data_IF_995847250939
#
_entry.id   IF_995847250939
#
_cell.length_a   1.000
_cell.length_b   1.000
_cell.length_c   1.000
_cell.angle_alpha   90.00
_cell.angle_beta   90.00
_cell.angle_gamma   90.00
#
_symmetry.space_group_name_H-M   'P 1'
#
loop_
_entity.id
_entity.type
_entity.pdbx_description
1 polymer ?
#
# COMPACT_ATOMS: atom_id res chain seq x y z
N UNK A 1 21.73 -31.49 3.80
CA UNK A 1 20.80 -30.77 3.86
C UNK A 1 20.72 -30.12 2.39
N UNK A 2 19.41 -29.97 2.26
CA UNK A 2 19.32 -30.25 0.38
C UNK A 2 19.76 -28.56 0.55
N UNK A 3 20.44 -27.65 -0.48
CA UNK A 3 20.74 -26.77 -1.16
C UNK A 3 19.94 -26.36 -2.04
N UNK A 4 18.64 -25.34 -1.16
CA UNK A 4 17.40 -25.36 -2.11
C UNK A 4 18.13 -23.81 -2.66
N UNK A 5 17.93 -24.36 -3.87
CA UNK A 5 18.30 -23.04 -5.25
C UNK A 5 17.12 -21.97 -5.33
N UNK A 6 17.48 -20.82 -5.80
CA UNK A 6 16.88 -20.26 -6.15
C UNK A 6 16.25 -20.41 -7.23
N UNK A 7 16.35 -21.29 -8.01
CA UNK A 7 15.45 -21.90 -8.86
C UNK A 7 14.14 -22.55 -8.29
N UNK A 8 14.25 -22.82 -7.25
CA UNK A 8 13.15 -23.36 -6.46
C UNK A 8 12.10 -22.40 -5.68
N UNK A 9 13.02 -21.30 -5.21
CA UNK A 9 12.03 -20.24 -5.02
C UNK A 9 11.43 -19.71 -6.14
N UNK A 10 12.32 -19.67 -7.20
CA UNK A 10 11.78 -19.04 -8.68
C UNK A 10 10.46 -19.34 -9.08
N UNK A 11 10.38 -20.89 -9.32
CA UNK A 11 9.34 -21.52 -9.48
C UNK A 11 7.86 -21.51 -8.55
N UNK A 12 8.10 -21.24 -7.33
CA UNK A 12 7.47 -21.24 -6.16
C UNK A 12 6.71 -19.52 -5.70
N UNK A 13 7.65 -18.72 -6.23
CA UNK A 13 7.09 -17.27 -6.41
C UNK A 13 7.05 -16.44 -7.45
N UNK A 14 7.29 -16.82 -8.12
CA UNK A 14 7.02 -16.10 -10.07
C UNK A 14 5.81 -15.41 -10.43
N UNK A 15 4.58 -15.82 -9.53
CA UNK A 15 3.63 -14.91 -10.01
C UNK A 15 3.69 -13.29 -9.01
N UNK A 16 3.92 -13.51 -7.56
CA UNK A 16 3.83 -12.40 -6.18
C UNK A 16 5.20 -11.98 -6.88
N UNK A 17 5.07 -10.46 -6.64
CA UNK A 17 6.56 -9.46 -6.37
C UNK A 17 6.68 -9.42 -5.49
N UNK A 18 5.67 -10.04 -4.10
CA UNK A 18 5.88 -10.19 -3.07
C UNK A 18 5.37 -11.31 -2.37
N UNK A 19 5.93 -11.41 -1.24
CA UNK A 19 5.32 -13.12 -0.73
C UNK A 19 5.96 -13.26 0.77
N UNK A 20 5.13 -13.91 1.69
CA UNK A 20 5.44 -14.19 3.14
C UNK A 20 6.31 -14.93 3.21
N UNK A 21 6.75 -15.48 4.52
CA UNK A 21 7.83 -16.43 5.05
C UNK A 21 6.82 -17.77 5.09
N UNK A 22 5.54 -17.35 5.91
CA UNK A 22 4.45 -18.51 5.68
C UNK A 22 4.21 -19.37 4.19
N UNK A 23 4.07 -18.50 3.55
CA UNK A 23 3.72 -19.15 2.13
C UNK A 23 5.08 -19.66 1.37
N UNK A 24 6.14 -19.34 1.36
CA UNK A 24 7.36 -19.79 1.49
C UNK A 24 7.94 -21.56 2.50
N UNK A 25 7.04 -21.47 3.36
CA UNK A 25 7.34 -22.58 4.23
C UNK A 25 6.02 -23.36 3.98
N UNK A 26 5.06 -23.13 3.36
CA UNK A 26 4.21 -24.08 2.72
C UNK A 26 4.36 -24.67 1.27
N UNK A 27 4.81 -23.95 1.14
CA UNK A 27 5.48 -24.27 -0.55
C UNK A 27 6.33 -25.34 -0.51
N UNK A 28 7.52 -25.19 0.26
CA UNK A 28 8.33 -25.91 0.59
C UNK A 28 8.46 -27.12 1.43
N UNK A 29 7.25 -27.17 2.21
CA UNK A 29 6.71 -27.96 3.37
C UNK A 29 7.98 -28.28 4.47
N UNK A 30 8.85 -27.22 4.61
CA UNK A 30 9.44 -26.64 5.55
C UNK A 30 8.63 -25.80 7.16
N UNK A 31 8.95 -25.82 8.08
CA UNK A 31 8.81 -25.12 9.40
C UNK A 31 8.99 -23.78 9.41
N UNK A 32 8.51 -23.16 9.59
CA UNK A 32 8.45 -21.11 9.05
C UNK A 32 9.93 -20.96 9.99
N UNK A 33 10.07 -21.35 11.26
CA UNK A 33 11.57 -21.45 11.38
C UNK A 33 13.07 -21.18 10.52
N UNK A 34 12.65 -22.60 9.39
CA UNK A 34 13.51 -23.18 9.15
C UNK A 34 13.66 -22.03 7.74
N UNK A 35 12.10 -21.37 7.05
CA UNK A 35 12.22 -20.57 5.83
C UNK A 35 12.43 -19.31 6.08
N UNK A 36 12.09 -18.75 7.47
CA UNK A 36 12.70 -17.33 7.90
C UNK A 36 14.47 -17.17 7.68
N UNK A 37 15.19 -18.30 8.63
CA UNK A 37 16.71 -18.20 8.48
C UNK A 37 17.00 -18.53 6.84
N UNK A 38 16.38 -18.76 6.20
CA UNK A 38 16.47 -19.61 4.33
C UNK A 38 16.54 -18.07 3.94
N UNK A 39 15.15 -17.63 3.90
CA UNK A 39 14.85 -16.03 3.48
C UNK A 39 15.82 -14.79 4.16
N UNK A 40 16.24 -14.62 5.29
CA UNK A 40 17.34 -14.01 5.78
C UNK A 40 18.82 -13.94 5.07
N UNK A 41 19.14 -15.77 4.91
CA UNK A 41 20.62 -15.69 4.60
C UNK A 41 20.86 -15.10 2.93
N UNK A 42 19.30 -15.46 2.46
CA UNK A 42 19.44 -14.96 1.03
C UNK A 42 19.27 -13.52 0.66
N UNK A 43 18.57 -12.81 1.73
CA UNK A 43 18.48 -10.92 2.00
C UNK A 43 19.99 -11.13 2.10
N UNK A 44 20.61 -11.53 3.27
CA UNK A 44 22.35 -11.34 3.49
C UNK A 44 23.10 -11.21 2.20
N UNK A 45 22.78 -12.12 1.11
CA UNK A 45 23.17 -12.38 -0.34
C UNK A 45 23.13 -11.16 -1.12
N UNK A 46 21.74 -10.55 -0.92
CA UNK A 46 21.52 -9.43 -2.03
C UNK A 46 20.14 -10.14 -2.64
N UNK A 47 20.01 -11.28 -2.35
CA UNK A 47 19.13 -11.85 -3.55
C UNK A 47 18.00 -12.18 -3.37
N UNK A 48 17.53 -11.36 -2.18
CA UNK A 48 16.34 -11.09 -1.93
C UNK A 48 16.25 -9.80 -0.77
N UNK A 49 15.07 -9.08 -0.71
CA UNK A 49 14.95 -7.73 -0.24
C UNK A 49 13.89 -8.12 0.94
N UNK A 50 13.85 -7.75 2.36
CA UNK A 50 13.26 -7.62 3.17
C UNK A 50 12.12 -6.20 3.56
N UNK A 51 11.33 -6.09 3.05
CA UNK A 51 10.35 -5.55 3.08
C UNK A 51 10.08 -5.17 4.77
N UNK A 52 9.97 -6.40 5.74
CA UNK A 52 9.34 -5.90 6.66
C UNK A 52 9.81 -7.41 7.40
N UNK A 53 9.49 -7.75 9.07
CA UNK A 53 9.19 -9.30 9.23
C UNK A 53 8.16 -10.14 8.57
N UNK A 54 9.13 -11.06 7.95
CA UNK A 54 7.97 -12.12 7.68
C UNK A 54 7.97 -11.47 5.69
N UNK A 55 8.01 -10.79 5.57
CA UNK A 55 7.84 -10.41 4.23
C UNK A 55 8.79 -9.63 3.52
N UNK A 56 8.88 -10.40 1.89
CA UNK A 56 10.05 -10.35 0.73
C UNK A 56 9.69 -10.28 -0.08
N UNK A 57 10.24 -9.26 -1.00
CA UNK A 57 10.16 -9.76 -2.53
C UNK A 57 11.95 -9.96 -3.26
N UNK A 58 11.84 -9.57 -4.44
CA UNK A 58 12.43 -10.16 -5.19
C UNK A 58 13.38 -8.60 -5.69
N UNK A 59 14.89 -8.32 -5.91
CA UNK A 59 15.29 -6.85 -6.48
C UNK A 59 14.75 -6.76 -7.20
N UNK A 60 14.02 -5.37 -7.55
CA UNK A 60 13.46 -4.58 -8.56
C UNK A 60 12.47 -5.39 -8.89
N UNK A 61 11.16 -6.43 -8.31
CA UNK A 61 10.00 -6.96 -8.80
C UNK A 61 8.82 -6.30 -7.96
N UNK A 62 8.94 -5.86 -7.10
CA UNK A 62 7.95 -4.96 -6.54
C UNK A 62 7.78 -3.31 -6.88
N UNK A 63 6.41 -3.21 -6.65
CA UNK A 63 6.10 -2.04 -7.14
C UNK A 63 5.48 -1.05 -5.81
N UNK A 64 6.31 0.22 -5.62
CA UNK A 64 6.03 0.56 -4.54
C UNK A 64 4.73 1.21 -4.20
N UNK A 65 3.83 0.84 -5.30
CA UNK A 65 2.60 1.60 -5.20
C UNK A 65 1.72 -0.22 -4.52
N UNK A 66 2.50 -1.14 -5.06
CA UNK A 66 1.50 -2.25 -3.99
C UNK A 66 2.05 -3.01 -2.87
N UNK A 67 3.45 -2.10 -2.40
CA UNK A 67 3.59 -2.23 -0.92
C UNK A 67 2.72 -2.17 0.06
N UNK A 68 1.78 -1.06 -0.13
CA UNK A 68 0.60 -1.03 1.70
C UNK A 68 -0.09 -2.04 1.35
N UNK A 69 -0.68 -3.20 0.83
CA UNK A 69 -1.34 -4.42 0.78
C UNK A 69 -0.55 -5.44 1.36
N UNK A 70 0.59 -5.44 1.14
CA UNK A 70 1.36 -6.75 1.73
C UNK A 70 2.03 -6.18 3.38
N UNK A 71 1.91 -4.78 3.47
CA UNK A 71 2.25 -4.21 4.52
C UNK A 71 1.72 -3.94 5.82
N UNK A 72 0.22 -4.15 5.04
CA UNK A 72 -0.77 -4.24 5.85
C UNK A 72 -1.38 -5.45 6.32
N UNK A 73 -1.21 -6.57 5.71
CA UNK A 73 -1.73 -7.99 5.70
C UNK A 73 -1.92 -8.14 6.87
N UNK A 74 -3.24 -8.60 7.36
CA UNK A 74 -4.15 -9.70 6.36
C UNK A 74 -5.12 -8.27 6.27
N UNK A 75 -5.04 -7.09 6.38
CA UNK A 75 -5.53 -5.92 6.30
C UNK A 75 -5.33 -5.60 4.65
N UNK A 76 -6.74 -5.61 4.01
CA UNK A 76 -6.75 -4.97 2.91
C UNK A 76 -5.82 -3.49 3.06
N UNK A 77 -5.24 -3.01 2.09
CA UNK A 77 -5.08 -1.54 1.79
C UNK A 77 -5.48 -0.76 0.47
N UNK A 78 -5.67 0.65 0.09
CA UNK A 78 -5.49 1.17 -1.09
C UNK A 78 -4.32 2.31 -1.16
N UNK A 79 -3.62 2.97 -1.83
CA UNK A 79 -3.35 3.85 -2.43
C UNK A 79 -4.05 5.27 -2.24
N UNK A 80 -3.97 5.99 -1.87
CA UNK A 80 -4.70 7.79 -1.39
C UNK A 80 -4.36 8.08 -1.61
N UNK A 81 -4.80 9.81 -0.50
CA UNK A 81 -4.13 10.85 -0.63
C UNK A 81 -3.60 11.67 -1.38
N UNK A 82 -2.26 11.86 -0.84
CA UNK A 82 -1.07 13.08 -1.57
C UNK A 82 -0.60 11.93 -2.79
N UNK A 83 -0.35 10.50 -2.76
CA UNK A 83 0.49 9.82 -3.77
C UNK A 83 -0.91 9.36 -4.63
N UNK A 84 -2.65 8.94 -4.75
CA UNK A 84 -3.67 9.18 -5.55
C UNK A 84 -3.38 10.48 -6.36
N UNK A 85 -3.38 11.57 -5.32
CA UNK A 85 -3.68 12.72 -5.70
C UNK A 85 -2.60 13.06 -6.82
N UNK A 86 -1.45 12.73 -7.10
CA UNK A 86 -0.48 13.03 -7.84
C UNK A 86 -0.78 11.78 -8.74
N UNK A 87 -0.89 10.84 -8.79
CA UNK A 87 -1.38 10.03 -9.55
C UNK A 87 -2.16 10.33 -10.87
N UNK A 88 -3.30 10.21 -10.24
CA UNK A 88 -4.45 11.39 -10.75
C UNK A 88 -3.90 13.21 -11.74
N UNK A 89 -2.81 13.66 -11.27
CA UNK A 89 -2.50 14.65 -12.11
C UNK A 89 -3.24 15.78 -11.57
N UNK A 90 -3.49 15.93 -9.79
CA UNK A 90 -4.30 16.42 -9.37
C UNK A 90 -3.16 17.30 -8.16
N UNK A 91 -2.23 17.06 -8.17
CA UNK A 91 -0.98 17.65 -7.24
C UNK A 91 0.53 17.38 -8.05
N UNK A 92 0.90 18.54 -8.50
CA UNK A 92 2.39 18.76 -9.52
C UNK A 92 3.57 17.58 -8.42
N UNK A 93 3.54 17.94 -7.59
CA UNK A 93 4.13 17.34 -6.40
C UNK A 93 4.39 16.08 -5.94
N UNK A 94 5.16 15.54 -6.51
CA UNK A 94 5.10 13.83 -5.99
C UNK A 94 5.49 13.75 -4.79
N UNK A 95 5.20 12.84 -3.98
CA UNK A 95 5.48 12.30 -2.47
C UNK A 95 6.15 11.92 -2.05
N UNK A 96 7.40 11.94 -1.28
CA UNK A 96 8.50 11.27 -0.80
C UNK A 96 8.32 9.85 0.12
N UNK A 97 6.89 9.61 -0.12
CA UNK A 97 6.08 8.91 0.86
C UNK A 97 4.73 8.13 0.22
N UNK A 98 4.56 7.05 0.25
CA UNK A 98 3.64 6.24 -0.40
C UNK A 98 3.00 6.76 0.74
N UNK A 99 1.66 7.00 0.21
CA UNK A 99 0.53 6.93 0.98
C UNK A 99 -0.80 6.28 0.72
N UNK A 100 -1.48 5.69 2.02
CA UNK A 100 -2.56 4.83 1.49
C UNK A 100 -3.07 4.49 2.74
N UNK A 101 -4.34 3.60 2.52
CA UNK A 101 -5.92 3.85 3.38
C UNK A 101 -6.13 2.44 3.92
N UNK A 102 -6.15 2.28 4.63
CA UNK A 102 -6.35 0.80 5.45
C UNK A 102 -7.70 0.60 6.57
N UNK A 103 -7.90 -0.36 6.58
CA UNK A 103 -8.49 -1.23 8.05
C UNK A 103 -7.28 -1.52 9.20
N UNK A 104 -5.67 -1.56 9.20
CA UNK A 104 -4.80 -1.61 9.65
C UNK A 104 -4.90 -0.34 10.71
N UNK A 105 -4.56 -1.00 12.05
CA UNK A 105 -3.85 0.45 12.63
C UNK A 105 -3.00 1.92 11.49
N UNK A 106 -3.12 3.03 11.80
CA UNK A 106 -2.33 3.97 11.37
C UNK A 106 -1.18 3.46 11.57
N UNK A 107 0.07 3.75 10.83
CA UNK A 107 1.63 3.43 10.78
C UNK A 107 1.86 3.57 9.91
N UNK A 108 3.20 3.91 9.80
CA UNK A 108 4.40 3.91 9.04
C UNK A 108 5.43 3.27 9.03
N UNK A 109 5.98 2.48 7.78
CA UNK A 109 6.94 1.85 7.22
C UNK A 109 7.84 2.15 6.71
N UNK A 110 9.14 2.06 7.11
CA UNK A 110 10.15 2.24 6.32
C UNK A 110 10.95 0.95 5.61
N UNK A 111 11.24 1.02 4.51
CA UNK A 111 11.50 -0.51 3.88
C UNK A 111 12.38 0.22 2.73
N UNK A 112 13.31 -0.43 2.58
CA UNK A 112 14.24 -0.59 1.44
C UNK A 112 14.13 0.08 0.46
N UNK A 113 12.69 0.15 -0.44
CA UNK A 113 11.90 0.57 -1.27
C UNK A 113 11.12 1.69 -1.45
N UNK A 114 11.19 2.37 0.04
CA UNK A 114 10.69 4.11 0.17
C UNK A 114 9.95 3.54 1.60
N UNK A 115 9.48 4.87 1.51
CA UNK A 115 8.41 4.87 2.80
C UNK A 115 6.92 4.93 2.42
N UNK A 116 6.41 4.18 3.77
CA UNK A 116 4.61 3.90 3.22
C UNK A 116 4.02 4.35 4.57
N UNK A 117 3.28 5.22 4.41
CA UNK A 117 2.32 6.35 5.71
C UNK A 117 0.97 5.85 5.35
N UNK A 118 0.66 4.45 6.19
CA UNK A 118 -1.01 3.99 6.24
C UNK A 118 -1.90 4.85 7.27
N UNK A 119 -2.78 5.06 7.00
CA UNK A 119 -4.01 5.50 7.68
C UNK A 119 -5.63 4.65 7.82
N UNK A 120 -5.49 4.94 9.10
CA UNK A 120 -6.59 3.96 9.56
C UNK A 120 -8.29 4.53 8.90
N UNK A 121 -8.73 3.75 8.17
CA UNK A 121 -10.43 4.18 8.17
C UNK A 121 -11.86 2.93 8.67
N UNK A 122 -12.66 3.54 9.09
CA UNK A 122 -13.57 2.57 9.54
C UNK A 122 -14.01 1.75 8.14
N UNK A 123 -14.48 0.68 8.05
CA UNK A 123 -15.01 -0.51 7.16
C UNK A 123 -16.15 0.07 6.29
N UNK A 124 -16.69 1.11 6.86
CA UNK A 124 -18.12 1.76 6.07
C UNK A 124 -17.71 2.70 5.44
N UNK A 125 -15.95 3.51 5.26
CA UNK A 125 -15.63 4.13 4.84
C UNK A 125 -13.93 3.65 3.82
N UNK A 126 -13.92 2.25 3.52
CA UNK A 126 -13.32 1.60 3.15
C UNK A 126 -13.75 1.03 1.73
N UNK A 127 -13.94 2.06 0.56
CA UNK A 127 -14.64 2.02 -0.74
C UNK A 127 -13.93 3.27 -1.56
N UNK A 128 -14.00 2.97 -2.86
CA UNK A 128 -14.30 4.32 -3.86
C UNK A 128 -12.88 4.03 -4.49
N UNK A 129 -11.96 2.72 -4.71
CA UNK A 129 -10.88 2.67 -5.24
C UNK A 129 -11.27 1.31 -6.86
N UNK A 130 -10.15 1.54 -7.26
CA UNK A 130 -9.99 0.28 -8.36
C UNK A 130 -8.87 -0.39 -8.32
N UNK A 131 -9.19 -1.31 -9.12
CA UNK A 131 -7.59 -2.09 -9.48
C UNK A 131 -6.93 -1.14 -10.59
N UNK A 132 -5.52 -0.86 -9.85
CA UNK A 132 -4.81 0.15 -10.41
C UNK A 132 -3.39 -1.50 -11.35
N UNK A 133 -4.43 -1.57 -12.10
CA UNK A 133 -2.41 -2.47 -13.18
C UNK A 133 -2.56 -3.69 -13.00
N UNK A 134 -1.87 -5.09 -13.19
CA UNK A 134 -1.63 -6.38 -13.18
C UNK A 134 -1.07 -6.72 -11.80
N UNK A 135 -0.76 -5.64 -11.36
CA UNK A 135 -0.04 -6.47 -9.33
C UNK A 135 -0.95 -6.39 -8.27
N UNK A 136 -2.28 -6.12 -9.02
CA UNK A 136 -3.62 -6.29 -7.79
C UNK A 136 -3.85 -4.70 -7.19
N UNK A 137 -2.84 -3.97 -7.48
CA UNK A 137 -3.00 -2.76 -6.60
C UNK A 137 -4.33 -1.68 -6.71
N UNK A 138 -4.59 -1.57 -5.56
CA UNK A 138 -5.73 -0.25 -5.47
C UNK A 138 -5.44 1.05 -5.22
N UNK A 139 -6.07 1.44 -6.28
CA UNK A 139 -5.92 3.33 -6.55
C UNK A 139 -7.18 3.69 -6.09
N UNK A 140 -7.63 4.77 -5.15
CA UNK A 140 -8.15 5.62 -4.64
C UNK A 140 -8.86 6.58 -6.09
N UNK A 141 -10.07 6.32 -6.72
CA UNK A 141 -10.59 7.01 -7.50
C UNK A 141 -10.38 8.89 -7.10
N UNK A 142 -9.86 9.79 -8.29
CA UNK A 142 -9.71 11.41 -7.96
C UNK A 142 -10.21 11.89 -6.63
N UNK A 143 -11.58 11.23 -6.62
CA UNK A 143 -12.89 12.37 -5.61
C UNK A 143 -12.46 11.48 -4.78
N UNK A 144 -12.62 9.89 -4.60
CA UNK A 144 -12.21 9.42 -3.25
C UNK A 144 -10.78 9.81 -2.74
N UNK A 145 -9.67 10.13 -3.57
CA UNK A 145 -8.65 10.73 -2.45
C UNK A 145 -8.45 11.67 -1.99
N UNK A 146 -9.51 12.81 -2.67
CA UNK A 146 -9.26 14.08 -2.10
C UNK A 146 -10.12 13.93 -0.89
N UNK A 147 -11.80 13.50 -1.12
CA UNK A 147 -12.07 13.50 0.19
C UNK A 147 -11.70 12.43 1.08
N UNK A 148 -10.45 11.51 1.39
CA UNK A 148 -9.98 10.90 1.96
C UNK A 148 -8.67 11.87 2.66
N UNK A 149 -8.34 12.72 2.17
CA UNK A 149 -7.30 13.53 2.59
C UNK A 149 -8.24 14.85 3.26
N UNK A 150 -8.98 15.12 2.91
CA UNK A 150 -10.21 16.17 3.61
C UNK A 150 -10.86 15.25 5.11
N UNK A 151 -10.99 13.76 5.06
CA UNK A 151 -11.60 13.36 6.14
C UNK A 151 -10.46 13.14 7.26
N UNK A 152 -9.70 12.95 6.42
CA UNK A 152 -8.27 12.89 7.45
C UNK A 152 -7.42 13.92 7.86
N UNK A 153 -7.73 14.94 7.15
CA UNK A 153 -6.95 16.04 7.28
C UNK A 153 -7.28 17.12 8.80
N UNK A 154 -8.37 16.54 9.90
CA UNK A 154 -8.02 16.90 10.97
C UNK A 154 -7.43 16.64 12.03
N UNK A 155 -6.88 14.99 11.72
CA UNK A 155 -6.23 14.12 12.71
C UNK A 155 -4.47 14.80 12.49
N UNK A 156 -4.06 16.23 13.49
CA UNK A 156 -3.05 16.44 14.34
C UNK A 156 -1.84 16.41 13.45
N UNK A 157 -1.97 15.89 11.99
CA UNK A 157 -0.43 15.98 11.39
C UNK A 157 -0.50 17.26 10.48
N UNK A 158 0.64 17.27 10.21
CA UNK A 158 0.96 18.52 9.57
C UNK A 158 0.86 18.50 7.92
N UNK A 159 1.24 16.96 7.34
CA UNK A 159 0.78 16.44 6.18
C UNK A 159 -0.48 17.10 5.90
N UNK A 160 -1.59 17.58 6.24
CA UNK A 160 -2.81 18.07 6.17
C UNK A 160 -3.21 19.55 5.98
N UNK A 161 -1.72 20.42 6.42
CA UNK A 161 -2.10 21.95 6.75
C UNK A 161 -2.31 22.74 5.68
N UNK A 162 -2.29 22.07 4.49
CA UNK A 162 -2.72 22.53 3.31
C UNK A 162 -2.90 21.51 1.72
N UNK A 163 -4.15 21.87 1.76
CA UNK A 163 -4.11 21.34 0.14
C UNK A 163 -3.24 21.87 -0.27
N UNK A 164 -2.43 20.98 -1.72
CA UNK A 164 -1.08 21.83 -2.38
C UNK A 164 -1.90 22.29 -3.24
N UNK A 165 -1.52 23.34 -4.53
CA UNK A 165 -2.08 24.05 -5.99
C UNK A 165 -2.36 22.56 -6.65
N UNK A 166 -3.99 22.81 -6.77
CA UNK A 166 -4.53 21.37 -7.08
C UNK A 166 -5.02 21.78 -8.80
N UNK A 167 -5.06 21.19 -9.42
CA UNK A 167 -5.74 21.07 -10.70
C UNK A 167 -6.33 19.91 -10.77
N UNK A 168 -7.68 20.32 -11.54
CA UNK A 168 -8.98 19.55 -11.41
C UNK A 168 -8.81 18.51 -12.86
N UNK A 169 -8.56 17.23 -13.07
CA UNK A 169 -8.56 16.39 -14.07
C UNK A 169 -9.90 16.30 -14.48
N UNK A 170 -10.37 16.19 -16.30
CA UNK A 170 -11.45 16.76 -17.03
C UNK A 170 -12.20 15.29 -16.53
N UNK A 171 -12.04 14.34 -15.98
CA UNK A 171 -12.69 13.03 -15.67
C UNK A 171 -13.13 13.59 -14.06
N UNK A 172 -12.99 14.85 -13.60
CA UNK A 172 -12.81 14.53 -11.69
C UNK A 172 -15.05 15.06 -11.64
N UNK A 173 -15.42 14.60 -11.31
CA UNK A 173 -17.38 14.97 -10.93
C UNK A 173 -17.09 15.10 -9.32
N UNK A 174 -17.71 16.28 -9.48
CA UNK A 174 -18.13 17.30 -7.88
C UNK A 174 -19.28 16.46 -7.69
N UNK A 175 -20.46 15.90 -7.80
CA UNK A 175 -21.38 15.05 -7.94
C UNK A 175 -20.86 13.58 -7.24
N UNK A 176 -19.99 12.87 -7.87
CA UNK A 176 -19.24 11.93 -7.39
C UNK A 176 -18.88 12.27 -6.12
N UNK A 177 -17.74 13.37 -5.73
CA UNK A 177 -17.20 13.38 -4.68
C UNK A 177 -18.48 13.77 -3.13
N UNK A 178 -19.35 14.55 -3.44
CA UNK A 178 -20.55 14.87 -2.71
C UNK A 178 -21.22 13.73 -2.37
N UNK A 179 -21.52 12.45 -3.69
CA UNK A 179 -21.89 10.86 -3.06
C UNK A 179 -20.95 10.51 -2.10
N UNK A 180 -19.82 10.30 -2.00
CA UNK A 180 -18.96 9.84 -0.85
C UNK A 180 -18.90 10.84 0.20
N UNK A 181 -19.08 12.28 0.37
CA UNK A 181 -19.22 13.17 1.89
C UNK A 181 -20.68 12.37 1.92
N UNK A 182 -21.28 12.03 1.33
CA UNK A 182 -22.62 11.85 2.13
C UNK A 182 -22.98 10.21 3.03
N UNK A 183 -21.67 9.53 2.65
CA UNK A 183 -20.98 8.48 3.44
C UNK A 183 -20.78 8.46 4.33
N UNK A 184 -20.21 9.88 4.83
CA UNK A 184 -19.17 9.99 5.77
C UNK A 184 -20.69 9.67 7.32
N UNK A 185 -19.93 9.02 8.62
CA UNK A 185 -21.15 9.22 9.44
C UNK A 185 -21.17 10.06 10.41
N UNK A 186 -19.84 10.70 10.61
CA UNK A 186 -20.24 12.20 11.41
C UNK A 186 -20.69 13.42 10.77
N UNK A 187 -21.47 14.30 11.00
CA UNK A 187 -21.37 15.23 11.05
C UNK A 187 -20.73 16.58 11.16
N UNK A 188 -20.07 16.42 11.60
CA UNK A 188 -18.35 17.17 11.95
C UNK A 188 -17.57 17.15 10.75
N UNK A 189 -17.26 15.87 10.20
CA UNK A 189 -16.23 15.76 9.12
C UNK A 189 -17.26 15.71 8.07
N UNK A 190 -18.44 16.26 7.51
CA UNK A 190 -19.00 16.79 6.58
C UNK A 190 -18.90 17.78 5.78
N UNK A 191 -18.87 18.48 6.91
CA UNK A 191 -18.92 20.48 6.92
C UNK A 191 -17.02 20.93 6.51
#
# INVERSE_FOLDING_TARGET
IAKIKMADLGAASMDAAVFSTSDVAARLQVRNGHASAMLARLAASGQLVRLRRGVWTLPGRADPLALPEYLTSPFPAYVSLQSALYLHGMISQMPAVTYAVSLARTRRFTTPLGAVSVHHVQPAFFFGFEDAGRSGNRLATPEKALVDFLYLGPARSNLFRALPESEWPKRFSVRAARAIVKRISSVRRRT
#
